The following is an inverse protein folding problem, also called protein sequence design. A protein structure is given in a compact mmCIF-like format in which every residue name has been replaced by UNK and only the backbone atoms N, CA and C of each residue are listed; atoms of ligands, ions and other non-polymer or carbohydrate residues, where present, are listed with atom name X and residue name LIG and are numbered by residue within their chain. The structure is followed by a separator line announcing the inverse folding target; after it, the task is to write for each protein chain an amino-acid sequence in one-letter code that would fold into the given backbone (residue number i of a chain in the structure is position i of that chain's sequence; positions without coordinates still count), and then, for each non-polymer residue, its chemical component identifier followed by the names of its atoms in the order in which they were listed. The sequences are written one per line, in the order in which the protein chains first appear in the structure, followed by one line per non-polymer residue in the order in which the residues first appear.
data_IF_576808482138
#
_entry.id   IF_576808482138
#
_cell.length_a   1.000
_cell.length_b   1.000
_cell.length_c   1.000
_cell.angle_alpha   90.00
_cell.angle_beta   90.00
_cell.angle_gamma   90.00
#
_symmetry.space_group_name_H-M   'P 1'
#
loop_
_entity.id
_entity.type
_entity.pdbx_description
1 polymer ?
#
# COMPACT_ATOMS: atom_id res chain seq x y z
N UNK A 1 24.41 7.03 11.11
CA UNK A 1 23.21 7.23 10.27
C UNK A 1 23.21 5.44 9.94
N UNK A 2 23.00 4.45 10.54
CA UNK A 2 22.38 3.32 10.13
C UNK A 2 21.41 3.54 8.68
N UNK A 3 22.40 2.77 8.07
CA UNK A 3 21.27 2.50 6.78
C UNK A 3 20.40 1.65 7.14
N UNK A 4 19.06 2.13 6.39
CA UNK A 4 18.32 1.52 6.62
C UNK A 4 17.87 0.75 5.36
N UNK A 5 18.82 -0.33 5.64
CA UNK A 5 18.24 -1.28 4.33
C UNK A 5 17.48 -2.01 3.85
N UNK A 6 16.49 -1.14 3.05
CA UNK A 6 15.09 -0.80 2.59
C UNK A 6 15.02 -2.29 1.43
N UNK A 7 16.08 -2.64 1.08
CA UNK A 7 16.27 -3.75 -0.15
C UNK A 7 15.83 -5.52 0.63
N UNK A 8 15.04 -5.95 -0.02
CA UNK A 8 14.80 -7.14 0.11
C UNK A 8 16.44 -8.13 0.43
N UNK A 9 16.27 -9.05 1.64
CA UNK A 9 17.10 -10.15 1.57
C UNK A 9 17.93 -10.23 0.11
N UNK A 10 19.15 -10.88 0.35
CA UNK A 10 19.68 -11.67 -1.24
C UNK A 10 19.00 -12.91 -1.24
N UNK A 11 18.87 -13.50 -2.75
CA UNK A 11 18.23 -14.34 -3.43
C UNK A 11 18.33 -16.12 -2.58
N UNK A 12 19.82 -15.56 -2.16
CA UNK A 12 20.22 -16.73 -1.35
C UNK A 12 19.83 -17.00 0.50
N UNK A 13 19.26 -16.38 0.53
CA UNK A 13 18.70 -15.88 2.07
C UNK A 13 17.56 -17.18 1.83
N UNK A 14 17.90 -18.56 2.38
CA UNK A 14 17.25 -19.96 2.40
C UNK A 14 16.12 -19.24 3.25
N UNK A 15 16.41 -18.29 4.37
CA UNK A 15 15.61 -18.24 5.61
C UNK A 15 14.70 -17.51 5.39
N UNK A 16 15.44 -16.54 4.52
CA UNK A 16 13.67 -15.60 3.75
C UNK A 16 12.84 -15.48 3.22
N UNK A 17 13.70 -16.12 2.00
CA UNK A 17 12.81 -17.03 0.98
C UNK A 17 12.17 -18.52 0.60
N UNK A 18 11.74 -18.82 2.54
CA UNK A 18 10.91 -19.77 2.69
C UNK A 18 9.36 -19.83 2.15
N UNK A 19 9.30 -21.14 1.18
CA UNK A 19 7.54 -21.46 0.72
C UNK A 19 6.46 -21.45 1.55
N UNK A 20 5.72 -21.13 1.49
CA UNK A 20 4.47 -21.42 2.40
C UNK A 20 4.35 -22.61 2.18
N UNK A 21 4.06 -23.54 3.27
CA UNK A 21 3.17 -24.76 3.54
C UNK A 21 1.81 -24.95 3.00
N UNK A 22 1.12 -25.78 2.63
CA UNK A 22 0.16 -26.08 2.36
C UNK A 22 -1.42 -24.95 2.82
N UNK A 23 -1.27 -25.20 4.14
CA UNK A 23 -1.65 -24.62 5.22
C UNK A 23 -1.79 -23.51 5.22
N UNK A 24 -0.57 -22.86 5.22
CA UNK A 24 -0.01 -21.47 5.74
C UNK A 24 -1.00 -20.80 4.03
N UNK A 25 -0.43 -21.42 2.85
CA UNK A 25 -1.03 -20.94 1.61
C UNK A 25 -2.61 -21.04 1.27
N UNK A 26 -3.26 -21.73 2.14
CA UNK A 26 -4.37 -22.28 2.73
C UNK A 26 -5.11 -20.73 3.44
N UNK A 27 -4.57 -20.58 4.59
CA UNK A 27 -4.61 -19.32 5.35
C UNK A 27 -4.67 -18.41 4.81
N UNK A 28 -3.43 -18.24 4.49
CA UNK A 28 -3.26 -16.79 3.49
C UNK A 28 -4.13 -16.17 2.15
N UNK A 29 -4.73 -17.52 1.27
CA UNK A 29 -5.42 -17.19 0.52
C UNK A 29 -6.98 -16.56 0.64
N UNK A 30 -7.32 -17.44 2.19
CA UNK A 30 -8.19 -17.13 2.62
C UNK A 30 -8.65 -15.41 2.88
N UNK A 31 -7.32 -14.85 3.64
CA UNK A 31 -7.43 -13.48 3.73
C UNK A 31 -7.12 -12.83 3.02
N UNK A 32 -6.72 -13.24 1.61
CA UNK A 32 -6.70 -12.19 0.62
C UNK A 32 -7.81 -12.34 -0.20
N UNK A 33 -8.27 -13.45 -0.32
CA UNK A 33 -9.57 -13.42 -0.81
C UNK A 33 -10.79 -12.49 -0.23
N UNK A 34 -10.96 -11.85 1.19
CA UNK A 34 -11.74 -11.42 2.19
C UNK A 34 -11.35 -10.11 1.69
N UNK A 35 -9.92 -9.48 1.43
CA UNK A 35 -9.65 -7.97 0.91
C UNK A 35 -10.51 -7.96 -0.50
N UNK A 36 -10.40 -9.02 -1.58
CA UNK A 36 -10.87 -8.67 -3.06
C UNK A 36 -12.09 -9.01 -2.67
N UNK A 37 -13.19 -9.34 -2.17
CA UNK A 37 -14.33 -9.14 -1.69
C UNK A 37 -14.75 -7.74 -1.46
N UNK A 38 -13.89 -7.27 -0.30
CA UNK A 38 -14.01 -6.19 0.37
C UNK A 38 -13.91 -4.52 -1.11
N UNK A 39 -12.91 -4.90 -1.65
CA UNK A 39 -12.85 -3.96 -2.59
C UNK A 39 -13.57 -3.90 -3.86
N UNK A 40 -14.35 -5.16 -4.37
CA UNK A 40 -15.28 -4.98 -4.89
C UNK A 40 -16.30 -4.83 -4.60
N UNK A 41 -17.21 -4.64 -3.23
CA UNK A 41 -18.35 -4.58 -2.53
C UNK A 41 -17.94 -2.93 -2.11
N UNK A 42 -16.75 -2.01 -2.17
CA UNK A 42 -16.68 -1.15 -1.92
C UNK A 42 -16.48 0.07 -3.14
N UNK A 43 -15.94 -0.42 -4.22
CA UNK A 43 -16.30 0.12 -5.52
C UNK A 43 -17.70 -0.23 -6.01
N UNK A 44 -18.68 -0.79 -5.64
CA UNK A 44 -20.56 -1.11 -5.62
C UNK A 44 -20.63 0.22 -4.95
N UNK A 45 -20.65 -0.14 -3.47
CA UNK A 45 -21.44 1.01 -3.28
C UNK A 45 -20.92 2.63 -3.64
N UNK A 46 -19.46 2.85 -3.84
CA UNK A 46 -19.20 3.83 -4.63
C UNK A 46 -20.18 4.30 -5.68
N UNK A 47 -20.29 3.26 -6.65
CA UNK A 47 -21.41 3.57 -8.01
C UNK A 47 -22.21 3.78 -7.47
N UNK A 48 -23.52 3.10 -6.53
CA UNK A 48 -24.62 3.72 -5.95
C UNK A 48 -24.97 4.58 -4.97
N UNK A 49 -23.81 5.48 -4.89
CA UNK A 49 -23.83 6.46 -3.79
C UNK A 49 -24.10 6.31 -2.43
N UNK A 50 -24.13 5.28 -2.02
CA UNK A 50 -24.46 4.36 -0.76
C UNK A 50 -23.33 4.83 0.13
N UNK A 51 -23.63 5.50 1.27
CA UNK A 51 -22.88 5.76 2.55
C UNK A 51 -22.49 4.23 3.09
N UNK A 52 -21.20 3.62 2.75
CA UNK A 52 -20.27 2.50 3.22
C UNK A 52 -20.46 2.60 4.48
N UNK A 53 -21.10 1.59 4.91
CA UNK A 53 -21.03 0.98 6.45
C UNK A 53 -20.36 -0.42 5.73
N UNK A 54 -18.71 0.20 6.38
CA UNK A 54 -17.49 -0.89 6.58
C UNK A 54 -18.37 -1.81 6.69
N UNK A 55 -18.25 -3.60 6.02
CA UNK A 55 -18.46 -4.29 6.54
C UNK A 55 -17.57 -5.15 7.42
N UNK A 56 -17.70 -5.29 8.50
CA UNK A 56 -16.49 -5.95 9.64
C UNK A 56 -16.47 -7.43 9.26
N UNK A 57 -15.15 -7.22 9.56
CA UNK A 57 -14.60 -9.10 9.20
C UNK A 57 -15.43 -10.65 9.73
N UNK A 58 -16.07 -10.19 10.71
CA UNK A 58 -16.78 -11.15 11.33
C UNK A 58 -17.93 -11.66 10.53
N UNK A 59 -18.57 -10.60 9.87
CA UNK A 59 -19.61 -10.51 8.89
C UNK A 59 -18.95 -11.02 7.92
N UNK A 60 -18.22 -10.55 6.96
CA UNK A 60 -17.59 -11.12 5.88
C UNK A 60 -17.01 -12.84 6.34
N UNK A 61 -16.46 -13.20 7.49
CA UNK A 61 -16.40 -14.44 7.52
C UNK A 61 -17.19 -15.73 7.54
N UNK A 62 -18.71 -14.91 7.85
CA UNK A 62 -19.92 -15.59 7.79
C UNK A 62 -20.84 -15.93 6.80
N UNK A 63 -20.68 -14.60 5.90
CA UNK A 63 -21.13 -14.53 4.62
C UNK A 63 -20.41 -15.62 3.62
N UNK A 64 -19.05 -15.99 3.89
CA UNK A 64 -17.91 -16.07 3.11
C UNK A 64 -17.07 -17.09 3.59
N UNK A 65 -17.65 -18.62 4.34
CA UNK A 65 -16.94 -19.44 5.04
C UNK A 65 -15.80 -20.24 4.17
N UNK A 66 -14.65 -20.59 4.83
CA UNK A 66 -13.79 -21.45 4.37
C UNK A 66 -14.07 -22.21 2.74
N UNK A 67 -15.02 -23.00 2.70
CA UNK A 67 -15.15 -23.80 1.69
C UNK A 67 -16.01 -22.79 0.91
N UNK A 68 -16.73 -21.74 0.85
CA UNK A 68 -17.26 -20.85 -0.19
C UNK A 68 -15.94 -20.12 -0.70
N UNK A 69 -14.92 -19.37 -0.02
CA UNK A 69 -13.52 -19.39 -0.59
C UNK A 69 -13.12 -19.95 -1.88
N UNK A 70 -13.17 -21.46 -1.26
CA UNK A 70 -12.43 -22.47 -1.95
C UNK A 70 -12.96 -22.84 -3.54
N UNK A 71 -14.22 -22.65 -3.11
CA UNK A 71 -14.71 -23.06 -4.63
C UNK A 71 -15.00 -21.47 -5.13
N UNK A 72 -14.78 -20.97 -4.96
CA UNK A 72 -14.72 -19.65 -5.97
C UNK A 72 -13.04 -18.99 -6.32
N UNK A 73 -12.09 -20.48 -6.23
CA UNK A 73 -10.82 -19.97 -6.06
C UNK A 73 -10.27 -18.88 -5.71
N UNK A 74 -10.68 -18.50 -4.36
CA UNK A 74 -10.82 -17.17 -3.68
C UNK A 74 -10.65 -15.46 -4.37
N UNK A 75 -12.05 -16.29 -5.32
CA UNK A 75 -12.01 -14.53 -5.70
C UNK A 75 -11.09 -13.57 -6.72
N UNK A 76 -9.95 -14.61 -7.21
CA UNK A 76 -8.49 -14.13 -7.70
C UNK A 76 -8.93 -13.00 -8.91
N UNK A 77 -10.19 -13.84 -9.74
CA UNK A 77 -10.81 -13.50 -11.04
C UNK A 77 -11.06 -11.70 -10.79
N UNK A 78 -11.53 -11.35 -9.62
CA UNK A 78 -11.67 -10.25 -9.23
C UNK A 78 -10.75 -8.40 -9.61
N UNK A 79 -8.94 -8.92 -9.42
CA UNK A 79 -8.25 -8.59 -9.84
C UNK A 79 -7.91 -7.87 -11.17
N UNK A 80 -8.36 -8.84 -11.98
CA UNK A 80 -9.13 -7.91 -13.35
C UNK A 80 -9.44 -7.00 -13.59
N UNK A 81 -9.89 -6.65 -12.45
CA UNK A 81 -11.04 -5.48 -12.70
C UNK A 81 -10.11 -4.12 -11.96
N UNK A 82 -9.33 -4.33 -10.89
CA UNK A 82 -8.93 -3.23 -10.28
C UNK A 82 -6.64 -3.02 -10.75
N UNK A 83 -6.81 -1.74 -10.38
CA UNK A 83 -5.57 -1.47 -10.48
C UNK A 83 -4.44 -1.95 -9.76
N UNK A 84 -4.69 -2.77 -9.30
CA UNK A 84 -3.56 -3.82 -8.03
C UNK A 84 -4.04 -4.92 -8.31
N UNK A 85 -3.21 -5.81 -7.67
CA UNK A 85 -3.28 -7.40 -7.87
C UNK A 85 -2.19 -7.66 -6.42
N UNK A 86 -2.95 -9.18 -5.86
CA UNK A 86 -1.61 -9.62 -5.13
C UNK A 86 -0.59 -10.74 -5.94
N UNK A 87 0.53 -10.29 -5.74
CA UNK A 87 1.79 -10.57 -6.67
C UNK A 87 1.99 -12.03 -6.28
N UNK A 88 1.71 -13.11 -7.68
CA UNK A 88 1.67 -14.49 -7.35
C UNK A 88 2.58 -15.10 -6.92
N UNK A 89 4.28 -14.51 -7.16
CA UNK A 89 5.75 -14.76 -6.39
C UNK A 89 5.64 -14.65 -5.08
N UNK A 90 5.13 -13.47 -4.59
CA UNK A 90 5.14 -12.97 -2.99
C UNK A 90 4.45 -13.98 -2.73
N UNK A 91 3.15 -14.23 -2.72
CA UNK A 91 2.47 -15.17 -2.34
C UNK A 91 2.94 -16.39 -2.01
N UNK A 92 3.90 -16.77 -2.82
CA UNK A 92 4.43 -18.17 -2.84
C UNK A 92 5.67 -18.27 -1.26
N UNK A 93 5.60 -17.08 -0.65
CA UNK A 93 6.84 -16.86 0.57
C UNK A 93 5.83 -16.77 1.86
N UNK A 94 6.21 -17.47 2.61
CA UNK A 94 5.18 -17.42 4.03
C UNK A 94 6.13 -16.12 4.91
N UNK A 95 7.21 -15.74 4.85
CA UNK A 95 7.50 -14.30 5.60
C UNK A 95 6.96 -13.08 5.17
N UNK A 96 6.68 -13.22 3.89
CA UNK A 96 6.34 -11.81 3.34
C UNK A 96 4.69 -11.39 4.17
N UNK A 97 4.81 -9.87 4.32
CA UNK A 97 3.29 -9.32 4.70
C UNK A 97 2.52 -9.22 3.50
N UNK A 98 1.25 -9.10 3.67
CA UNK A 98 0.12 -9.13 2.58
C UNK A 98 0.06 -7.94 2.44
N UNK A 99 0.39 -6.66 3.02
CA UNK A 99 0.60 -5.62 2.85
C UNK A 99 1.99 -5.54 1.66
N UNK A 100 3.20 -6.37 1.34
CA UNK A 100 3.67 -6.84 1.01
C UNK A 100 3.48 -7.65 -1.06
N UNK A 101 2.83 -8.43 -0.51
CA UNK A 101 2.19 -8.93 -1.43
C UNK A 101 1.65 -8.39 -2.29
N UNK A 102 0.82 -6.81 -1.92
CA UNK A 102 -0.01 -6.29 -2.50
C UNK A 102 1.03 -5.03 -3.43
N UNK A 103 0.40 -5.71 -4.61
CA UNK A 103 1.07 -4.33 -5.74
C UNK A 103 0.53 -3.88 -7.07
N UNK A 104 0.64 -2.51 -6.77
CA UNK A 104 0.23 -1.93 -7.87
C UNK A 104 0.64 -2.37 -9.40
N UNK A 105 -0.41 -2.24 -10.47
CA UNK A 105 -0.50 -2.82 -11.84
C UNK A 105 1.00 -1.75 -12.92
N UNK A 106 1.71 -2.33 -13.88
CA UNK A 106 2.33 -0.98 -14.18
C UNK A 106 0.86 -0.72 -15.52
N UNK A 107 0.75 0.28 -15.75
CA UNK A 107 0.67 1.08 -16.40
C UNK A 107 0.55 2.17 -17.54
N UNK A 108 2.01 2.54 -16.94
CA UNK A 108 3.08 2.85 -17.68
C UNK A 108 2.90 4.27 -16.77
N UNK A 109 1.90 4.66 -15.70
CA UNK A 109 1.91 5.70 -15.31
C UNK A 109 3.46 6.04 -14.30
N UNK A 110 4.03 4.66 -13.51
CA UNK A 110 5.04 5.37 -12.90
C UNK A 110 6.64 4.95 -13.84
N UNK A 111 7.24 5.77 -13.29
CA UNK A 111 8.70 5.93 -13.54
C UNK A 111 9.38 5.05 -13.07
N UNK A 112 9.67 4.43 -12.45
CA UNK A 112 10.41 3.13 -12.26
C UNK A 112 9.69 1.62 -11.59
N UNK A 113 8.93 1.53 -12.08
CA UNK A 113 7.50 0.94 -11.64
C UNK A 113 8.66 -0.63 -11.03
N UNK A 114 9.55 -1.22 -12.07
CA UNK A 114 9.79 -2.31 -11.91
C UNK A 114 10.76 -2.25 -10.05
N UNK A 115 11.36 -1.37 -10.19
CA UNK A 115 12.14 -0.78 -8.52
C UNK A 115 11.24 -0.87 -7.71
N UNK A 116 9.89 -0.23 -8.04
CA UNK A 116 8.91 0.09 -7.19
C UNK A 116 8.03 -1.06 -6.56
N UNK A 117 7.84 -1.78 -7.35
CA UNK A 117 7.69 -3.16 -7.06
C UNK A 117 8.60 -4.37 -5.94
N UNK A 118 9.83 -4.35 -6.85
CA UNK A 118 11.40 -4.74 -5.80
C UNK A 118 11.63 -4.23 -4.72
N UNK A 119 11.54 -2.93 -4.33
CA UNK A 119 11.27 -2.70 -3.03
C UNK A 119 10.67 -3.72 -1.91
N UNK A 120 9.81 -3.85 -2.23
CA UNK A 120 9.58 -4.84 -0.97
C UNK A 120 9.52 -4.13 0.32
N UNK A 121 8.25 -3.40 0.80
CA UNK A 121 8.23 -2.20 1.52
C UNK A 121 7.18 -2.89 2.49
N UNK A 122 7.42 -2.34 3.53
CA UNK A 122 6.16 -3.25 4.42
C UNK A 122 5.46 -1.88 4.67
N UNK A 123 4.06 -2.22 5.22
CA UNK A 123 3.18 -1.34 5.36
C UNK A 123 3.85 0.12 6.50
N UNK A 124 4.45 -0.09 7.80
CA UNK A 124 5.13 0.51 8.15
C UNK A 124 6.22 1.48 7.61
N UNK A 125 7.01 0.73 6.56
CA UNK A 125 8.27 1.71 5.82
C UNK A 125 7.70 2.16 4.86
N UNK A 126 6.42 2.14 3.94
CA UNK A 126 5.81 3.31 3.49
C UNK A 126 5.17 4.08 4.18
N UNK A 127 4.80 3.81 4.99
CA UNK A 127 3.93 4.83 6.13
C UNK A 127 4.97 5.74 6.47
N UNK A 128 6.05 5.26 7.08
CA UNK A 128 7.14 6.64 7.88
C UNK A 128 7.91 6.97 6.64
N UNK A 129 7.83 6.46 5.62
CA UNK A 129 8.32 7.48 4.03
C UNK A 129 7.77 8.09 3.67
N UNK A 130 6.14 8.16 3.57
CA UNK A 130 4.93 9.19 3.27
C UNK A 130 5.39 10.10 4.03
N UNK A 131 5.25 9.93 5.33
CA UNK A 131 5.03 11.02 6.32
C UNK A 131 6.23 12.25 6.44
N UNK A 132 7.56 11.09 6.25
CA UNK A 132 8.79 12.26 5.90
C UNK A 132 8.62 12.83 4.82
N UNK A 133 8.27 12.57 3.58
CA UNK A 133 7.85 13.07 2.41
C UNK A 133 7.33 14.11 2.47
N UNK A 134 5.68 13.93 3.48
CA UNK A 134 4.71 15.18 3.34
C UNK A 134 5.74 16.51 4.66
N UNK A 135 6.54 16.05 5.37
CA UNK A 135 6.87 17.09 6.40
C UNK A 135 7.98 17.56 4.92
N UNK A 136 8.51 17.16 4.54
CA UNK A 136 9.55 17.77 3.46
C UNK A 136 8.95 18.31 2.67
N UNK A 137 8.11 17.79 1.93
CA UNK A 137 7.12 19.41 1.11
C UNK A 137 6.53 20.21 2.25
N UNK A 138 6.27 20.09 3.27
CA UNK A 138 5.26 21.09 3.71
C UNK A 138 6.31 22.05 4.59
N UNK A 139 7.60 21.79 4.57
CA UNK A 139 9.10 22.62 5.05
C UNK A 139 9.27 23.41 3.95
N UNK A 140 9.74 22.72 2.87
CA UNK A 140 9.91 23.53 1.43
C UNK A 140 8.87 24.53 1.35
N UNK A 141 7.69 24.74 1.33
CA UNK A 141 6.58 25.23 0.95
C UNK A 141 6.41 26.33 1.68
N UNK A 142 6.51 26.27 3.52
CA UNK A 142 6.89 26.91 4.06
C UNK A 142 8.28 28.26 3.92
N UNK A 143 9.24 27.60 3.58
CA UNK A 143 10.01 28.73 3.01
C UNK A 143 10.14 29.34 1.40
N UNK A 144 9.48 28.32 0.62
CA UNK A 144 9.33 29.70 -0.15
C UNK A 144 8.11 30.51 -0.02
N UNK A 145 7.08 30.82 1.22
CA UNK A 145 6.31 31.44 1.43
C UNK A 145 7.17 32.40 2.10
N UNK A 146 8.41 31.86 3.03
CA UNK A 146 9.18 33.41 3.83
C UNK A 146 9.51 33.95 2.73
N UNK A 147 10.35 33.36 1.94
CA UNK A 147 11.02 33.87 0.72
C UNK A 147 10.17 35.01 -0.13
N UNK A 148 9.16 34.47 -0.52
CA UNK A 148 8.29 35.25 -1.17
C UNK A 148 7.60 36.67 -0.69
N UNK A 149 7.35 36.45 0.96
CA UNK A 149 6.86 37.66 1.41
C UNK A 149 7.69 38.19 2.18
N UNK A 150 8.76 38.05 2.54
CA UNK A 150 10.15 39.10 2.72
C UNK A 150 11.27 39.03 1.57
N UNK A 151 10.40 40.37 0.59
CA UNK A 151 11.18 40.89 -0.72
C UNK A 151 12.58 40.92 -0.29
N UNK A 152 13.19 40.00 -0.22
CA UNK A 152 14.52 39.49 -1.00
C UNK A 152 14.74 39.32 -2.28
N UNK A 153 14.94 40.31 -3.28
CA UNK A 153 15.12 40.16 -4.56
C UNK A 153 16.21 39.26 -4.97
N UNK A 154 15.88 37.72 -4.82
CA UNK A 154 16.92 36.65 -5.09
C UNK A 154 16.30 36.60 -6.72
N UNK A 155 16.96 37.32 -7.68
CA UNK A 155 16.63 36.22 -8.76
C UNK A 155 17.40 34.98 -9.16
N UNK A 156 16.79 34.38 -8.68
CA UNK A 156 16.80 32.30 -8.73
C UNK A 156 16.37 32.83 -9.92
N UNK A 157 16.77 32.15 -11.15
CA UNK A 157 16.07 31.41 -12.36
C UNK A 157 16.49 30.26 -12.14
N UNK A 158 14.78 30.31 -10.93
CA UNK A 158 14.68 28.51 -11.47
C UNK A 158 14.07 28.46 -12.87
N UNK A 159 14.70 28.11 -13.71
CA UNK A 159 14.13 27.91 -14.64
C UNK A 159 13.17 26.79 -15.11
N UNK A 160 11.76 27.76 -15.53
CA UNK A 160 10.68 26.67 -16.27
C UNK A 160 10.85 25.05 -16.54
N UNK A 161 10.67 24.68 -15.63
CA UNK A 161 10.85 23.06 -16.05
C UNK A 161 9.50 22.47 -17.18
N UNK A 162 9.59 22.49 -18.18
CA UNK A 162 8.57 22.38 -19.39
C UNK A 162 7.26 21.67 -18.90
N UNK A 163 6.10 22.59 -18.94
CA UNK A 163 4.45 21.53 -18.29
C UNK A 163 4.33 20.64 -19.59
N UNK A 164 5.05 20.06 -20.73
CA UNK A 164 4.85 19.53 -21.84
C UNK A 164 4.96 17.92 -21.22
N UNK A 165 5.56 17.46 -20.37
CA UNK A 165 6.17 16.27 -20.39
C UNK A 165 4.70 15.56 -18.99
N UNK A 166 4.30 14.93 -18.90
CA UNK A 166 3.50 13.92 -18.26
C UNK A 166 4.63 13.73 -16.82
N UNK A 167 3.97 14.31 -16.14
CA UNK A 167 5.41 14.17 -14.58
C UNK A 167 5.40 12.61 -14.38
N UNK A 168 5.89 11.63 -14.76
CA UNK A 168 5.90 10.03 -14.44
C UNK A 168 5.66 10.13 -13.02
N UNK A 169 5.11 9.06 -12.30
CA UNK A 169 4.85 9.06 -10.96
C UNK A 169 6.02 9.04 -10.19
N UNK A 170 6.40 9.36 -9.30
CA UNK A 170 7.72 8.65 -8.48
C UNK A 170 7.32 7.88 -7.32
N UNK A 171 8.08 7.00 -6.61
CA UNK A 171 7.59 6.25 -5.56
C UNK A 171 6.92 6.75 -4.47
N UNK A 172 6.91 8.21 -4.18
CA UNK A 172 5.78 8.84 -3.32
C UNK A 172 4.78 8.71 -3.92
N UNK A 173 4.40 8.84 -5.05
CA UNK A 173 2.47 8.77 -5.38
C UNK A 173 2.44 7.07 -5.61
N UNK A 174 3.42 6.34 -5.64
CA UNK A 174 3.59 4.92 -5.49
C UNK A 174 2.76 4.12 -4.53
N UNK A 175 3.69 4.69 -3.07
CA UNK A 175 3.63 4.11 -1.85
C UNK A 175 2.66 4.90 -1.40
N UNK A 176 1.85 6.06 -1.60
CA UNK A 176 0.84 6.47 -1.55
C UNK A 176 -0.76 6.53 -1.86
N UNK A 177 -0.59 5.65 -3.02
CA UNK A 177 -1.94 4.66 -4.03
C UNK A 177 -1.98 3.55 -2.97
N UNK A 178 -0.55 3.14 -2.72
CA UNK A 178 -0.91 1.37 -2.36
C UNK A 178 -1.53 1.72 -1.27
N UNK A 179 -1.18 2.87 0.07
CA UNK A 179 -1.21 2.74 1.40
C UNK A 179 -2.27 3.03 1.29
N UNK A 180 -3.22 3.81 0.12
CA UNK A 180 -4.68 4.15 0.19
C UNK A 180 -5.69 2.72 0.05
N UNK A 181 -5.27 1.62 -1.18
CA UNK A 181 -5.58 0.61 -1.18
C UNK A 181 -5.78 -0.19 -0.01
N UNK A 182 -4.84 0.10 0.50
CA UNK A 182 -4.68 -0.86 2.02
C UNK A 182 -5.70 -0.68 2.62
N UNK A 183 -5.97 0.69 2.82
CA UNK A 183 -6.62 0.96 3.91
C UNK A 183 -8.48 0.60 3.51
N UNK A 184 -8.18 1.04 2.17
CA UNK A 184 -9.82 0.74 1.40
C UNK A 184 -10.45 -0.51 1.53
N UNK A 185 -9.05 -1.14 1.19
CA UNK A 185 -9.94 -3.03 1.57
C UNK A 185 -9.64 -3.58 2.91
N UNK A 186 -9.71 -2.78 4.01
CA UNK A 186 -8.73 -3.08 5.17
C UNK A 186 -7.84 -3.99 5.49
N UNK A 187 -6.74 -3.96 5.18
CA UNK A 187 -5.30 -4.31 5.18
C UNK A 187 -4.67 -3.64 6.50
N UNK A 188 -4.62 -2.23 6.44
CA UNK A 188 -4.30 -1.39 8.01
C UNK A 188 -5.17 -1.37 8.69
N UNK A 189 -6.44 -2.30 9.21
CA UNK A 189 -6.67 -1.73 10.09
C UNK A 189 -6.06 -2.54 11.50
N UNK A 190 -5.68 -3.44 11.45
CA UNK A 190 -5.05 -3.95 12.39
C UNK A 190 -3.91 -3.00 13.19
N UNK A 191 -3.53 -1.74 13.51
CA UNK A 191 -3.09 -1.12 14.62
C UNK A 191 -3.47 0.43 15.11
N UNK A 192 -4.22 0.50 15.57
CA UNK A 192 -4.78 1.35 16.68
C UNK A 192 -5.69 0.83 17.66
N UNK A 193 -4.96 0.06 18.60
CA UNK A 193 -4.91 -0.36 19.71
C UNK A 193 -3.61 0.63 20.68
N UNK A 194 -2.67 1.99 20.20
CA UNK A 194 -2.12 2.13 21.20
C UNK A 194 -2.61 2.30 22.58
N UNK A 195 -2.17 1.30 23.53
CA UNK A 195 -2.69 1.03 25.01
C UNK A 195 -2.29 2.54 25.30
N UNK A 196 -3.60 3.13 26.31
CA UNK A 196 -3.76 3.68 27.10
C UNK A 196 -3.59 3.21 28.74
N UNK A 197 -2.86 2.35 28.81
CA UNK A 197 -2.03 2.45 30.28
C UNK A 197 -1.89 3.55 30.68
N UNK A 198 -2.25 4.13 31.66
CA UNK A 198 -2.29 4.78 32.91
C UNK A 198 -1.83 5.57 33.25
N UNK A 199 -2.07 6.94 33.57
CA UNK A 199 -1.62 7.58 34.75
C UNK A 199 -2.94 7.95 35.70
N UNK A 200 -3.12 7.17 36.44
CA UNK A 200 -3.80 7.54 37.68
C UNK A 200 -2.62 8.43 38.80
N UNK A 201 -3.34 9.71 39.23
CA UNK A 201 -2.35 10.30 40.18
C UNK A 201 -3.96 10.79 41.07
#
# INVERSE_FOLDING_TARGET
MEQLNRDLPDNDDDHFWVHCDEKQHREMNQRLALYRIRAREFGASALRKEEHRGIDEANLKAIYPPNVLEDNGYFKSYEHKFDWYFDPQYCNYARFQDYQRLMLRNNGEYEQWEDYRKAGSTLEGDQEFVQLWEKLLSNTKLIEFFLTDNSCKFNTHVTHIDEKIPKRKTYYNYAKKKLSIAKEIGLSMHRFVRLHVHITR
#
